data_IF_640062508551
#
_entry.id   IF_640062508551
#
_cell.length_a   1.000
_cell.length_b   1.000
_cell.length_c   1.000
_cell.angle_alpha   90.00
_cell.angle_beta   90.00
_cell.angle_gamma   90.00
#
_symmetry.space_group_name_H-M   'P 1'
#
loop_
_entity.id
_entity.type
_entity.pdbx_description
1 polymer ?
#
# COMPACT_ATOMS: atom_id res chain seq x y z
N UNK A 1 24.77 -22.21 63.93
CA UNK A 1 24.80 -23.93 63.64
C UNK A 1 23.37 -24.45 62.80
N UNK A 2 22.57 -24.08 63.56
CA UNK A 2 21.34 -24.66 63.20
C UNK A 2 20.37 -23.88 61.98
N UNK A 3 20.90 -22.60 62.35
CA UNK A 3 20.09 -21.61 61.81
C UNK A 3 20.44 -21.15 59.98
N UNK A 4 22.21 -21.37 60.36
CA UNK A 4 22.90 -21.63 59.39
C UNK A 4 22.68 -22.44 58.22
N UNK A 5 22.50 -23.54 58.74
CA UNK A 5 21.80 -24.55 58.19
C UNK A 5 20.72 -24.27 57.04
N UNK A 6 19.72 -24.09 57.93
CA UNK A 6 18.22 -23.88 57.75
C UNK A 6 18.39 -22.94 56.54
N UNK A 7 19.31 -22.00 56.62
CA UNK A 7 19.18 -20.43 55.62
C UNK A 7 20.49 -20.98 54.11
N UNK A 8 21.03 -22.18 54.40
CA UNK A 8 21.65 -22.53 53.09
C UNK A 8 20.57 -23.50 52.36
N UNK A 9 19.71 -24.10 53.24
CA UNK A 9 18.55 -25.28 52.57
C UNK A 9 17.88 -24.25 51.43
N UNK A 10 17.07 -22.76 52.17
CA UNK A 10 16.54 -22.36 51.74
C UNK A 10 17.11 -21.61 50.70
N UNK A 11 18.24 -21.23 50.27
CA UNK A 11 19.02 -20.33 48.99
C UNK A 11 19.07 -21.31 48.48
N UNK A 12 19.46 -22.85 48.31
CA UNK A 12 19.11 -24.15 47.65
C UNK A 12 17.98 -24.12 46.65
N UNK A 13 17.25 -24.36 47.84
CA UNK A 13 15.57 -24.48 47.28
C UNK A 13 15.03 -23.47 46.75
N UNK A 14 15.94 -22.15 46.46
CA UNK A 14 15.32 -20.89 46.12
C UNK A 14 16.43 -21.05 44.48
N UNK A 15 17.42 -21.28 44.48
CA UNK A 15 18.12 -21.59 43.23
C UNK A 15 17.54 -22.47 42.33
N UNK A 16 17.11 -23.64 43.34
CA UNK A 16 16.72 -24.80 42.26
C UNK A 16 15.31 -24.10 41.60
N UNK A 17 14.68 -23.52 42.56
CA UNK A 17 12.81 -22.86 41.62
C UNK A 17 13.40 -22.19 40.59
N UNK A 18 14.24 -20.86 41.04
CA UNK A 18 15.06 -20.16 40.38
C UNK A 18 15.10 -20.72 38.70
N UNK A 19 16.29 -21.47 38.38
CA UNK A 19 16.49 -22.33 37.32
C UNK A 19 15.48 -22.90 36.49
N UNK A 20 14.36 -23.51 37.34
CA UNK A 20 13.30 -24.03 36.86
C UNK A 20 12.53 -23.04 36.52
N UNK A 21 11.94 -22.11 36.91
CA UNK A 21 11.43 -21.26 36.01
C UNK A 21 12.08 -20.67 34.87
N UNK A 22 13.25 -20.32 35.44
CA UNK A 22 14.09 -19.70 33.99
C UNK A 22 13.75 -20.23 33.03
N UNK A 23 14.23 -21.52 32.81
CA UNK A 23 14.48 -22.52 31.88
C UNK A 23 12.41 -22.74 31.16
N UNK A 24 11.95 -23.31 32.41
CA UNK A 24 10.36 -23.11 31.50
C UNK A 24 10.02 -21.84 30.67
N UNK A 25 10.01 -20.85 31.39
CA UNK A 25 10.00 -19.34 30.12
C UNK A 25 10.73 -19.41 29.23
N UNK A 26 12.42 -19.88 28.92
CA UNK A 26 13.09 -20.33 27.81
C UNK A 26 12.35 -21.15 26.70
N UNK A 27 11.87 -22.24 27.64
CA UNK A 27 11.26 -23.02 26.64
C UNK A 27 9.88 -22.73 26.28
N UNK A 28 9.29 -21.82 26.29
CA UNK A 28 7.93 -21.54 26.22
C UNK A 28 8.20 -20.51 25.45
N UNK A 29 8.77 -19.15 25.41
CA UNK A 29 9.37 -18.66 24.33
C UNK A 29 9.90 -19.24 23.00
N UNK A 30 10.82 -19.86 23.30
CA UNK A 30 11.65 -20.92 21.76
C UNK A 30 10.14 -21.65 21.43
N UNK A 31 9.39 -22.07 21.80
CA UNK A 31 7.51 -22.65 21.15
C UNK A 31 7.10 -21.76 20.50
N UNK A 32 6.81 -20.29 21.46
CA UNK A 32 6.44 -19.67 20.79
C UNK A 32 6.94 -19.17 18.87
N UNK A 33 8.15 -18.92 19.47
CA UNK A 33 9.35 -18.20 17.97
C UNK A 33 8.85 -19.17 17.20
N UNK A 34 9.00 -20.43 17.17
CA UNK A 34 8.72 -21.53 16.07
C UNK A 34 7.67 -21.83 15.76
N UNK A 35 6.64 -21.61 16.54
CA UNK A 35 5.12 -21.70 15.81
C UNK A 35 5.15 -20.14 15.03
N UNK A 36 5.67 -18.62 14.85
CA UNK A 36 5.70 -17.30 14.71
C UNK A 36 6.40 -17.61 13.46
N UNK A 37 7.40 -17.81 13.53
CA UNK A 37 8.37 -18.97 11.78
C UNK A 37 7.86 -19.58 11.04
N UNK A 38 7.00 -20.38 11.55
CA UNK A 38 6.12 -21.45 11.10
C UNK A 38 5.03 -20.65 10.25
N UNK A 39 4.40 -19.95 10.98
CA UNK A 39 3.21 -18.72 10.63
C UNK A 39 3.16 -18.22 9.50
N UNK A 40 4.85 -17.17 9.47
CA UNK A 40 5.43 -16.08 8.67
C UNK A 40 6.15 -17.08 7.25
N UNK A 41 6.71 -18.24 7.49
CA UNK A 41 7.11 -19.32 6.18
C UNK A 41 5.66 -19.59 5.28
N UNK A 42 4.77 -19.83 6.20
CA UNK A 42 3.52 -19.86 5.56
C UNK A 42 2.80 -18.90 4.78
N UNK A 43 2.99 -17.32 5.27
CA UNK A 43 2.79 -16.59 5.11
C UNK A 43 3.59 -16.25 3.40
N UNK A 44 4.35 -16.16 3.61
CA UNK A 44 5.23 -16.03 2.73
C UNK A 44 5.35 -17.05 1.34
N UNK A 45 4.48 -18.12 1.66
CA UNK A 45 4.39 -19.09 0.86
C UNK A 45 3.10 -18.62 0.06
N UNK A 46 2.25 -18.37 0.68
CA UNK A 46 0.95 -17.56 0.02
C UNK A 46 1.14 -16.33 -0.69
N UNK A 47 1.58 -15.22 -0.09
CA UNK A 47 2.09 -14.30 -0.92
C UNK A 47 2.83 -14.16 -2.19
N UNK A 48 3.60 -15.51 -2.02
CA UNK A 48 4.64 -16.27 -3.13
C UNK A 48 3.22 -16.57 -4.63
N UNK A 49 2.24 -17.63 -4.21
CA UNK A 49 1.42 -17.92 -4.98
C UNK A 49 0.89 -16.93 -5.43
N UNK A 50 -0.04 -15.79 -4.75
CA UNK A 50 -0.62 -14.31 -5.22
C UNK A 50 0.15 -14.00 -6.25
N UNK A 51 1.38 -13.86 -5.97
CA UNK A 51 2.36 -13.19 -6.79
C UNK A 51 2.48 -13.65 -8.46
N UNK A 52 2.21 -14.54 -8.13
CA UNK A 52 2.49 -15.83 -9.38
C UNK A 52 1.20 -15.63 -10.47
N UNK A 53 -0.32 -15.75 -9.17
CA UNK A 53 -1.39 -15.45 -10.17
C UNK A 53 -1.72 -14.06 -10.33
N UNK A 54 -0.87 -13.03 -9.76
CA UNK A 54 -0.99 -11.85 -10.26
C UNK A 54 -0.38 -11.56 -11.57
N UNK A 55 1.08 -12.32 -11.94
CA UNK A 55 1.54 -11.88 -12.91
C UNK A 55 1.25 -12.95 -14.04
N UNK A 56 0.03 -13.50 -13.42
CA UNK A 56 -0.17 -14.52 -14.86
C UNK A 56 -1.33 -14.13 -15.33
N UNK A 57 -2.28 -13.32 -14.37
CA UNK A 57 -3.57 -12.58 -14.79
C UNK A 57 -3.15 -10.75 -15.79
N UNK A 58 -1.99 -10.41 -15.53
CA UNK A 58 -1.26 -8.97 -15.84
C UNK A 58 -0.41 -9.46 -16.62
N UNK A 59 -0.79 -10.27 -17.57
CA UNK A 59 0.27 -11.16 -18.56
C UNK A 59 -0.10 -10.22 -19.91
N UNK A 60 0.63 -9.19 -20.13
CA UNK A 60 -0.09 -8.72 -21.96
C UNK A 60 -0.36 -9.36 -23.14
N UNK A 61 0.68 -10.40 -22.95
CA UNK A 61 0.18 -10.87 -24.62
C UNK A 61 -0.70 -11.98 -23.84
N UNK A 62 -1.01 -12.50 -22.43
CA UNK A 62 -2.64 -13.23 -22.65
C UNK A 62 -4.08 -12.17 -22.70
N UNK A 63 -3.51 -11.41 -22.48
CA UNK A 63 -4.80 -10.04 -22.30
C UNK A 63 -4.87 -9.68 -23.75
N UNK A 64 -4.03 -9.77 -24.68
CA UNK A 64 -3.97 -8.90 -25.89
C UNK A 64 -4.18 -10.13 -26.51
N UNK A 65 -4.33 -11.19 -25.89
CA UNK A 65 -4.92 -12.51 -26.67
C UNK A 65 -6.34 -12.64 -26.90
N UNK A 66 -6.63 -12.73 -25.22
CA UNK A 66 -8.42 -12.50 -24.88
C UNK A 66 -8.87 -11.28 -25.64
N UNK A 67 -8.36 -9.73 -25.30
CA UNK A 67 -9.26 -8.42 -26.25
C UNK A 67 -9.14 -8.83 -27.21
N UNK A 68 -8.87 -9.48 -28.36
CA UNK A 68 -8.25 -9.72 -29.64
C UNK A 68 -9.91 -11.04 -30.15
N UNK A 69 -9.69 -11.36 -28.88
CA UNK A 69 -11.00 -12.73 -29.00
C UNK A 69 -12.73 -12.13 -28.60
N UNK A 70 -12.46 -11.59 -27.51
CA UNK A 70 -13.51 -10.90 -27.04
C UNK A 70 -13.86 -9.97 -27.48
N UNK A 71 -13.51 -8.80 -27.91
CA UNK A 71 -13.30 -8.02 -28.94
C UNK A 71 -13.03 -8.10 -30.11
N UNK A 72 -13.88 -7.64 -30.75
CA UNK A 72 -13.86 -7.45 -32.22
C UNK A 72 -12.63 -5.88 -32.70
N UNK A 73 -12.11 -5.59 -31.54
CA UNK A 73 -11.32 -3.93 -31.79
C UNK A 73 -9.77 -4.32 -32.02
N UNK A 74 -9.52 -3.68 -33.19
CA UNK A 74 -8.25 -3.80 -33.81
C UNK A 74 -7.26 -2.88 -32.63
N UNK A 75 -5.77 -3.55 -32.55
CA UNK A 75 -5.63 -2.93 -31.85
C UNK A 75 -4.77 -1.37 -31.76
N UNK A 76 -4.71 -0.98 -30.76
CA UNK A 76 -4.40 0.77 -31.16
C UNK A 76 -3.17 0.74 -31.51
N UNK A 77 -3.13 1.56 -32.13
CA UNK A 77 -1.08 1.61 -32.84
C UNK A 77 -0.98 3.41 -32.58
N UNK A 78 -0.07 3.62 -32.06
CA UNK A 78 1.14 4.48 -31.68
C UNK A 78 0.40 5.92 -32.89
N UNK A 79 0.11 5.74 -33.84
CA UNK A 79 -0.36 6.42 -34.94
C UNK A 79 -2.09 6.91 -34.21
N UNK A 80 -2.51 6.72 -33.77
CA UNK A 80 -3.96 6.70 -33.07
C UNK A 80 -3.98 7.70 -31.59
N UNK A 81 -3.11 7.68 -31.05
CA UNK A 81 -3.08 8.71 -29.73
C UNK A 81 -2.38 10.11 -30.03
N UNK A 82 -3.50 10.59 -30.31
CA UNK A 82 -3.96 12.25 -30.69
C UNK A 82 -3.10 12.97 -29.49
N UNK A 83 -2.36 13.79 -29.11
CA UNK A 83 -1.36 14.97 -28.39
C UNK A 83 -2.48 15.42 -28.00
N UNK A 84 -2.79 15.98 -26.91
CA UNK A 84 -3.63 16.99 -25.77
C UNK A 84 -3.88 18.23 -27.22
N UNK A 85 -2.62 18.82 -27.57
CA UNK A 85 -2.65 19.78 -28.26
C UNK A 85 -3.42 19.54 -29.70
N UNK A 86 -3.21 18.29 -30.34
CA UNK A 86 -3.87 17.91 -31.71
C UNK A 86 -5.24 17.67 -31.25
N UNK A 87 -6.04 17.18 -29.75
CA UNK A 87 -7.52 17.24 -29.82
C UNK A 87 -8.04 18.29 -30.37
N UNK A 88 -7.27 19.53 -29.04
CA UNK A 88 -8.01 20.55 -28.82
C UNK A 88 -8.13 21.49 -30.20
N UNK A 89 -7.35 21.11 -31.58
CA UNK A 89 -7.24 21.79 -32.56
C UNK A 89 -7.86 20.58 -33.77
N UNK A 90 -8.47 19.83 -33.42
CA UNK A 90 -9.30 18.90 -33.92
C UNK A 90 -10.92 18.96 -33.59
N UNK A 91 -10.92 19.47 -32.06
CA UNK A 91 -12.40 19.09 -31.68
C UNK A 91 -12.71 20.57 -30.64
N UNK A 92 -11.64 21.18 -30.49
CA UNK A 92 -12.03 22.53 -29.68
C UNK A 92 -12.18 23.86 -30.17
N UNK A 93 -12.62 23.77 -31.58
CA UNK A 93 -12.85 24.75 -32.22
C UNK A 93 -14.63 24.57 -32.53
N UNK A 94 -15.35 24.30 -31.53
CA UNK A 94 -16.80 24.33 -32.16
C UNK A 94 -17.72 24.60 -30.49
N UNK A 95 -16.80 25.53 -29.61
CA UNK A 95 -17.18 26.24 -28.61
C UNK A 95 -16.74 27.32 -28.26
N UNK A 96 -16.24 28.25 -28.57
CA UNK A 96 -15.33 29.20 -28.63
C UNK A 96 -15.81 30.34 -29.65
N UNK A 97 -16.30 30.35 -30.35
CA UNK A 97 -17.00 31.31 -31.66
C UNK A 97 -18.50 31.51 -31.30
N UNK A 98 -19.12 31.28 -30.95
CA UNK A 98 -20.32 32.29 -29.94
C UNK A 98 -20.80 32.81 -28.92
N UNK A 99 -20.06 32.84 -27.81
CA UNK A 99 -19.29 33.37 -26.77
C UNK A 99 -18.82 34.86 -26.40
N UNK A 100 -17.83 34.98 -27.68
CA UNK A 100 -17.02 35.94 -27.21
C UNK A 100 -17.74 37.56 -27.82
N UNK A 101 -18.34 37.38 -28.79
CA UNK A 101 -19.07 38.84 -29.14
C UNK A 101 -20.37 39.16 -28.34
N UNK A 102 -20.67 38.21 -26.89
CA UNK A 102 -21.48 38.41 -26.11
C UNK A 102 -21.27 39.72 -24.88
N UNK A 103 -19.08 38.92 -24.67
CA UNK A 103 -18.89 39.14 -23.51
C UNK A 103 -18.16 40.33 -23.10
N UNK A 104 -18.19 41.21 -24.42
CA UNK A 104 -17.38 42.83 -24.46
C UNK A 104 -17.61 43.90 -23.51
N UNK A 105 -18.65 42.92 -22.56
CA UNK A 105 -19.29 44.44 -21.71
C UNK A 105 -18.90 44.53 -20.16
N UNK A 106 -18.30 43.01 -19.44
CA UNK A 106 -17.95 42.62 -17.97
C UNK A 106 -16.65 42.78 -17.74
N UNK A 107 -16.59 43.90 -17.01
CA UNK A 107 -15.09 44.04 -16.49
C UNK A 107 -14.70 42.48 -15.55
N UNK A 108 -13.97 41.47 -16.06
CA UNK A 108 -13.17 40.56 -15.55
C UNK A 108 -12.38 40.98 -14.45
N UNK A 109 -12.51 41.31 -13.26
CA UNK A 109 -11.38 40.89 -11.93
C UNK A 109 -10.36 40.03 -11.95
N UNK A 110 -9.13 40.43 -11.91
CA UNK A 110 -8.65 39.40 -12.09
C UNK A 110 -8.43 38.85 -10.77
N UNK A 111 -8.50 37.68 -10.53
CA UNK A 111 -8.59 36.25 -9.41
C UNK A 111 -7.33 36.21 -9.05
N UNK A 112 -7.10 36.86 -7.69
CA UNK A 112 -6.06 37.01 -7.31
C UNK A 112 -5.89 35.35 -6.87
N UNK A 113 -4.80 35.07 -7.56
CA UNK A 113 -4.32 33.41 -7.11
C UNK A 113 -3.57 33.23 -5.81
N UNK A 114 -3.10 34.39 -5.14
CA UNK A 114 -2.16 34.27 -4.17
C UNK A 114 -3.38 33.52 -2.64
N UNK A 115 -4.40 33.32 -2.90
CA UNK A 115 -5.02 32.92 -1.72
C UNK A 115 -5.89 31.49 -1.96
N UNK A 116 -5.01 30.46 -2.47
CA UNK A 116 -4.79 28.98 -2.62
C UNK A 116 -3.70 28.77 -1.94
N UNK A 117 -3.04 29.11 -1.09
CA UNK A 117 -1.76 28.58 -0.78
C UNK A 117 -1.93 29.04 0.77
N UNK A 118 -2.80 28.07 1.67
CA UNK A 118 -3.14 28.14 2.84
C UNK A 118 -3.72 26.63 3.19
N UNK A 119 -3.71 25.61 2.66
CA UNK A 119 -4.12 24.72 3.12
C UNK A 119 -3.09 23.79 3.97
N UNK A 120 -3.30 24.03 5.18
CA UNK A 120 -2.55 23.58 6.64
C UNK A 120 -2.44 22.00 6.45
N UNK A 121 -2.06 20.99 5.77
CA UNK A 121 -1.65 19.44 6.19
C UNK A 121 -1.62 19.12 7.41
N UNK A 122 -1.19 19.65 8.30
CA UNK A 122 -1.11 19.33 9.87
C UNK A 122 -3.05 18.64 10.73
N UNK A 123 -4.30 18.75 9.95
CA UNK A 123 -5.53 18.24 10.80
C UNK A 123 -5.57 16.81 10.08
N UNK A 124 -5.15 15.97 10.15
CA UNK A 124 -5.80 14.40 9.47
C UNK A 124 -4.74 13.26 10.61
N UNK A 125 -4.58 13.53 11.81
CA UNK A 125 -4.29 12.86 12.51
C UNK A 125 -3.95 12.81 13.90
N UNK A 126 -5.63 12.57 14.23
CA UNK A 126 -6.39 12.35 15.87
C UNK A 126 -7.20 11.75 15.63
N UNK A 127 -7.54 10.49 15.25
CA UNK A 127 -8.83 9.60 15.60
C UNK A 127 -8.79 8.23 16.00
#
# INVERSE_FOLDING_TARGET
MRLTLILLCFILAAAAAGRYKAEAAVRETRAELKRLDRAKQSELSSIQALRVEVAYLENPERLSEIARNLTDLEPLSGAQLMTADDFEIAFGQGARDEDEEKRAGEPTTPVDVAELGAADPGALGAR
#
